data_IF_886893423100
#
_entry.id   IF_886893423100
#
_cell.length_a   1.000
_cell.length_b   1.000
_cell.length_c   1.000
_cell.angle_alpha   90.00
_cell.angle_beta   90.00
_cell.angle_gamma   90.00
#
_symmetry.space_group_name_H-M   'P 1'
#
loop_
_entity.id
_entity.type
_entity.pdbx_description
1 polymer ?
#
# COMPACT_ATOMS: atom_id res chain seq x y z
N UNK A 1 -34.58 -5.78 -2.97
CA UNK A 1 -33.50 -6.87 -2.46
C UNK A 1 -32.39 -6.81 -3.21
N UNK A 2 -31.44 -5.73 -2.72
CA UNK A 2 -30.17 -5.51 -2.85
C UNK A 2 -29.21 -6.19 -2.48
N UNK A 3 -28.78 -6.73 -4.35
CA UNK A 3 -27.72 -8.03 -4.26
C UNK A 3 -26.59 -7.52 -3.50
N UNK A 4 -26.39 -8.58 -2.29
CA UNK A 4 -25.11 -8.89 -1.69
C UNK A 4 -23.98 -8.96 -2.24
N UNK A 5 -23.73 -9.01 -3.59
CA UNK A 5 -22.67 -9.83 -4.55
C UNK A 5 -21.54 -8.68 -4.93
N UNK A 6 -21.14 -7.82 -4.47
CA UNK A 6 -21.04 -6.62 -5.02
C UNK A 6 -19.87 -5.52 -3.80
N UNK A 7 -18.72 -5.25 -4.31
CA UNK A 7 -18.03 -4.27 -3.54
C UNK A 7 -18.16 -3.20 -4.64
N UNK A 8 -18.93 -1.75 -3.23
CA UNK A 8 -18.95 -0.46 -3.80
C UNK A 8 -16.92 0.00 -3.45
N UNK A 9 -16.74 0.93 -4.61
CA UNK A 9 -15.69 1.46 -3.81
C UNK A 9 -15.92 3.12 -4.87
N UNK A 10 -15.36 4.01 -4.15
CA UNK A 10 -14.62 5.39 -4.75
C UNK A 10 -15.42 6.62 -5.86
N UNK A 11 -16.64 5.46 -5.86
CA UNK A 11 -17.88 5.94 -6.83
C UNK A 11 -19.17 6.93 -6.47
N UNK A 12 -19.12 6.08 -5.19
CA UNK A 12 -20.49 5.92 -4.26
C UNK A 12 -20.16 6.94 -3.24
N UNK A 13 -19.71 7.89 -2.66
CA UNK A 13 -19.84 8.94 -2.60
C UNK A 13 -21.03 9.85 -2.61
N UNK A 14 -22.09 9.88 -1.96
CA UNK A 14 -23.19 10.67 -2.24
C UNK A 14 -22.63 12.41 -2.87
N UNK A 15 -21.33 12.72 -2.14
CA UNK A 15 -20.43 14.18 -2.54
C UNK A 15 -19.22 13.89 -3.38
N UNK A 16 -19.11 12.84 -3.65
CA UNK A 16 -17.83 12.49 -4.54
C UNK A 16 -17.81 13.18 -5.62
N UNK A 17 -17.06 14.22 -6.42
CA UNK A 17 -16.95 15.01 -7.76
C UNK A 17 -16.66 13.48 -8.55
N UNK A 18 -17.31 13.32 -9.55
CA UNK A 18 -16.62 12.48 -10.81
C UNK A 18 -15.22 13.06 -11.25
N UNK A 19 -14.85 14.15 -11.49
CA UNK A 19 -13.76 14.35 -11.47
C UNK A 19 -12.60 14.50 -10.59
N UNK A 20 -12.96 13.83 -9.25
CA UNK A 20 -12.38 13.95 -8.30
C UNK A 20 -11.14 12.58 -8.26
N UNK A 21 -10.53 12.39 -7.39
CA UNK A 21 -9.72 10.84 -7.40
C UNK A 21 -9.93 9.70 -7.48
N UNK A 22 -10.84 9.27 -7.92
CA UNK A 22 -11.98 8.35 -8.68
C UNK A 22 -11.53 8.58 -9.69
N UNK A 23 -11.24 9.56 -10.43
CA UNK A 23 -11.27 9.60 -12.14
C UNK A 23 -9.37 9.09 -12.36
N UNK A 24 -8.50 9.15 -11.82
CA UNK A 24 -6.87 8.93 -11.31
C UNK A 24 -7.11 7.90 -11.84
N UNK A 25 -7.95 6.87 -10.65
CA UNK A 25 -8.14 5.38 -10.43
C UNK A 25 -8.32 4.30 -11.56
N UNK A 26 -9.55 5.30 -12.34
CA UNK A 26 -10.47 4.76 -13.60
C UNK A 26 -9.10 4.79 -14.88
N UNK A 27 -8.27 5.79 -14.66
CA UNK A 27 -7.12 6.36 -16.06
C UNK A 27 -6.25 4.76 -16.12
N UNK A 28 -5.82 4.34 -14.66
CA UNK A 28 -4.98 3.68 -14.34
C UNK A 28 -5.21 2.29 -14.66
N UNK A 29 -6.93 2.08 -14.27
CA UNK A 29 -7.27 0.87 -14.82
C UNK A 29 -7.46 0.87 -16.16
N UNK A 30 -7.82 1.92 -17.03
CA UNK A 30 -7.81 1.50 -18.40
C UNK A 30 -6.45 1.27 -18.89
N UNK A 31 -4.92 2.15 -18.59
CA UNK A 31 -3.71 2.05 -18.55
C UNK A 31 -3.22 0.68 -18.59
N UNK A 32 -3.83 0.24 -17.30
CA UNK A 32 -2.80 -1.77 -17.20
C UNK A 32 -4.01 -2.41 -17.31
N UNK A 33 -4.94 -2.01 -18.43
CA UNK A 33 -6.36 -3.12 -18.14
C UNK A 33 -6.73 -3.82 -17.22
N UNK A 34 -7.13 -3.19 -16.36
CA UNK A 34 -7.62 -3.77 -14.85
C UNK A 34 -9.18 -3.23 -14.59
N UNK A 35 -9.57 -4.11 -15.26
CA UNK A 35 -11.50 -3.81 -15.61
C UNK A 35 -12.29 -3.48 -14.28
N UNK A 36 -11.59 -4.04 -13.43
CA UNK A 36 -12.29 -3.55 -11.84
C UNK A 36 -12.18 -2.22 -11.62
N UNK A 37 -10.99 -1.79 -11.72
CA UNK A 37 -10.40 -0.54 -11.66
C UNK A 37 -11.63 0.36 -12.20
N UNK A 38 -12.10 0.05 -13.26
CA UNK A 38 -12.88 1.14 -14.11
C UNK A 38 -14.13 0.91 -14.47
N UNK A 39 -14.88 0.17 -13.31
CA UNK A 39 -16.24 -0.17 -13.27
C UNK A 39 -16.83 0.61 -11.47
N UNK A 40 -17.59 0.57 -11.07
CA UNK A 40 -18.10 1.39 -9.51
C UNK A 40 -18.42 0.60 -8.62
N UNK A 41 -18.73 -0.94 -9.02
CA UNK A 41 -19.31 -1.80 -8.56
C UNK A 41 -18.46 -3.17 -9.08
N UNK A 42 -17.53 -3.74 -8.20
CA UNK A 42 -16.84 -5.01 -8.49
C UNK A 42 -17.85 -6.48 -7.91
N UNK A 43 -17.85 -7.46 -8.75
CA UNK A 43 -18.86 -8.55 -8.16
C UNK A 43 -17.81 -9.34 -7.77
N UNK A 44 -18.54 -9.86 -6.32
CA UNK A 44 -18.19 -11.06 -5.74
C UNK A 44 -17.49 -12.26 -6.60
N UNK A 45 -16.83 -13.25 -6.62
CA UNK A 45 -16.94 -14.52 -6.64
C UNK A 45 -17.99 -15.29 -6.33
N UNK A 46 -18.82 -16.00 -7.79
CA UNK A 46 -19.61 -16.76 -7.45
C UNK A 46 -19.39 -17.74 -6.39
N UNK A 47 -20.27 -18.50 -5.54
CA UNK A 47 -20.55 -19.50 -4.82
C UNK A 47 -19.85 -19.69 -3.63
N UNK A 48 -19.70 -18.28 -2.92
CA UNK A 48 -18.85 -17.79 -1.12
C UNK A 48 -20.06 -17.98 -1.24
N UNK A 49 -19.42 -18.98 0.73
CA UNK A 49 -20.24 -19.34 1.63
C UNK A 49 -20.56 -17.41 2.46
N UNK A 50 -21.80 -17.64 3.42
CA UNK A 50 -21.91 -16.50 4.18
C UNK A 50 -20.66 -15.33 5.00
N UNK A 51 -19.80 -16.69 5.16
CA UNK A 51 -18.98 -16.27 6.25
C UNK A 51 -18.10 -16.24 5.46
N UNK A 52 -17.64 -16.91 3.87
CA UNK A 52 -16.55 -16.27 3.00
C UNK A 52 -16.84 -15.53 2.35
N UNK A 53 -17.83 -14.58 2.22
CA UNK A 53 -18.25 -13.54 1.85
C UNK A 53 -17.65 -12.02 2.42
N UNK A 54 -18.11 -12.28 3.61
CA UNK A 54 -17.44 -11.55 4.46
C UNK A 54 -15.33 -11.49 4.82
N UNK A 55 -15.11 -12.25 4.50
CA UNK A 55 -13.71 -12.53 4.45
C UNK A 55 -13.00 -11.56 3.26
N UNK A 56 -14.05 -12.26 2.05
CA UNK A 56 -13.25 -11.92 0.83
C UNK A 56 -13.24 -10.51 0.65
N UNK A 57 -14.48 -9.79 1.30
CA UNK A 57 -15.07 -8.62 1.34
C UNK A 57 -13.85 -7.70 2.34
N UNK A 58 -12.91 -7.81 3.06
CA UNK A 58 -12.49 -7.27 3.49
C UNK A 58 -10.76 -7.10 2.80
N UNK A 59 -10.52 -8.57 2.39
CA UNK A 59 -9.26 -8.41 1.41
C UNK A 59 -9.34 -7.84 0.35
N UNK A 60 -10.67 -7.59 -0.47
CA UNK A 60 -10.60 -7.16 -1.63
C UNK A 60 -10.70 -5.59 -1.07
N UNK A 61 -11.36 -5.05 0.16
CA UNK A 61 -11.29 -3.87 0.08
C UNK A 61 -9.66 -3.00 0.22
N UNK A 62 -8.76 -3.89 0.97
CA UNK A 62 -7.52 -3.30 1.14
C UNK A 62 -6.95 -3.81 -0.09
N UNK A 63 -7.06 -4.67 -0.58
CA UNK A 63 -6.20 -4.63 -1.95
C UNK A 63 -6.69 -3.40 -3.07
N UNK A 64 -7.74 -2.96 -2.92
CA UNK A 64 -8.59 -1.65 -3.52
C UNK A 64 -8.02 -0.69 -3.18
N UNK A 65 -8.08 -0.42 -1.80
CA UNK A 65 -7.55 0.71 -0.82
C UNK A 65 -5.67 0.80 -1.36
N UNK A 66 -4.93 -0.11 -1.20
CA UNK A 66 -3.58 -0.21 -1.78
C UNK A 66 -3.74 -0.02 -2.90
N UNK A 67 -3.95 0.19 -4.01
CA UNK A 67 -4.15 -0.05 -5.73
C UNK A 67 -4.49 1.90 -5.47
N UNK A 68 -5.16 2.32 -4.88
CA UNK A 68 -5.54 3.49 -5.06
C UNK A 68 -4.54 4.50 -4.34
N UNK A 69 -4.05 4.63 -3.42
CA UNK A 69 -3.31 4.72 -2.75
C UNK A 69 -1.96 4.75 -3.77
N UNK A 70 -1.50 3.84 -3.96
CA UNK A 70 -0.07 3.50 -4.97
C UNK A 70 -0.28 4.27 -6.46
N UNK A 71 -1.77 4.15 -6.71
CA UNK A 71 -1.65 4.76 -8.27
C UNK A 71 -1.89 6.39 -8.61
N UNK A 72 -2.52 6.92 -7.87
CA UNK A 72 -3.05 8.41 -7.28
C UNK A 72 -2.04 9.02 -6.69
N UNK A 73 -1.35 8.23 -5.58
CA UNK A 73 -0.30 9.07 -4.40
C UNK A 73 -1.20 9.77 -3.40
N UNK A 74 -2.29 9.50 -3.60
CA UNK A 74 -3.32 9.82 -2.47
C UNK A 74 -3.44 9.32 -1.37
N UNK A 75 -3.32 10.08 0.02
CA UNK A 75 -3.12 9.10 1.30
C UNK A 75 -3.69 10.01 2.66
N UNK A 76 -4.33 9.46 3.59
CA UNK A 76 -5.05 8.04 3.98
C UNK A 76 -6.03 7.60 2.88
N UNK A 77 -6.42 6.11 3.23
CA UNK A 77 -8.07 6.00 2.98
C UNK A 77 -8.79 5.59 3.88
N UNK A 78 -9.72 5.67 4.34
CA UNK A 78 -10.78 5.68 5.33
C UNK A 78 -11.71 4.52 4.54
N UNK A 79 -12.19 3.51 5.23
CA UNK A 79 -12.98 2.34 5.01
C UNK A 79 -14.51 2.53 5.52
N UNK A 80 -15.77 2.33 5.12
CA UNK A 80 -16.81 2.69 5.55
C UNK A 80 -17.75 1.07 5.16
N UNK A 81 -18.71 1.15 6.09
CA UNK A 81 -20.20 0.51 5.94
C UNK A 81 -21.34 1.53 5.60
N UNK A 82 -21.78 1.18 4.31
CA UNK A 82 -23.15 2.07 3.84
C UNK A 82 -24.57 1.57 4.70
N UNK A 83 -25.69 2.43 4.70
CA UNK A 83 -26.63 2.13 5.56
C UNK A 83 -27.38 0.55 4.48
N UNK A 84 -26.94 0.20 3.69
CA UNK A 84 -27.76 -0.62 2.71
C UNK A 84 -26.57 -2.10 2.61
N UNK A 85 -25.68 -1.81 3.94
CA UNK A 85 -24.58 -2.96 4.16
C UNK A 85 -23.42 -2.58 3.03
N UNK A 86 -23.28 -1.71 2.10
CA UNK A 86 -22.44 -2.02 1.18
C UNK A 86 -20.82 -1.60 1.64
N UNK A 87 -19.69 -1.83 1.48
CA UNK A 87 -18.91 -1.43 1.79
C UNK A 87 -18.18 0.14 0.93
N UNK A 88 -17.63 0.82 1.50
CA UNK A 88 -16.26 2.14 0.69
C UNK A 88 -15.54 2.19 1.18
N UNK A 89 -14.84 2.35 0.02
CA UNK A 89 -13.35 3.20 -0.02
C UNK A 89 -13.30 4.32 -0.27
N UNK A 90 -12.82 5.38 1.08
CA UNK A 90 -12.81 7.21 0.44
C UNK A 90 -11.21 7.11 0.39
N UNK A 91 -10.73 7.75 -0.62
CA UNK A 91 -9.43 8.58 -0.56
C UNK A 91 -9.44 9.66 0.37
N UNK A 92 -8.77 9.88 1.45
CA UNK A 92 -8.94 11.14 1.70
C UNK A 92 -8.06 12.52 1.13
N UNK A 93 -8.21 13.60 0.62
CA UNK A 93 -7.75 14.54 0.21
C UNK A 93 -7.56 15.83 1.12
N UNK A 94 -6.85 16.58 1.01
CA UNK A 94 -6.21 17.90 1.90
C UNK A 94 -6.73 17.37 3.70
N UNK A 95 -5.92 15.88 3.74
CA UNK A 95 -5.98 15.63 5.35
C UNK A 95 -4.25 15.74 5.42
N UNK A 96 -4.09 16.57 6.30
CA UNK A 96 -2.60 16.67 6.87
C UNK A 96 -2.57 15.23 7.92
N UNK A 97 -2.09 14.28 7.72
CA UNK A 97 -1.53 13.41 8.31
C UNK A 97 0.28 13.83 8.82
N UNK A 98 0.30 13.54 10.30
CA UNK A 98 2.46 13.56 10.87
C UNK A 98 2.48 12.57 9.53
N UNK A 99 3.27 13.12 8.74
CA UNK A 99 4.53 12.20 7.94
C UNK A 99 5.56 11.69 9.15
N UNK A 100 5.49 10.32 8.65
CA UNK A 100 6.51 9.14 9.71
C UNK A 100 8.02 10.35 9.01
N UNK A 101 9.05 10.27 10.05
CA UNK A 101 10.43 10.67 10.64
C UNK A 101 11.19 9.61 10.16
N UNK A 102 12.56 10.04 9.70
CA UNK A 102 13.24 8.60 9.27
C UNK A 102 13.74 7.25 10.71
N UNK A 103 13.50 8.11 11.56
CA UNK A 103 13.49 7.03 13.10
C UNK A 103 12.31 6.19 12.81
N UNK A 104 11.03 7.05 12.55
CA UNK A 104 9.70 5.73 12.99
C UNK A 104 10.25 5.25 11.54
N UNK A 105 10.56 5.00 10.35
CA UNK A 105 10.58 4.18 9.47
C UNK A 105 11.56 3.15 10.17
N UNK A 106 12.80 3.61 10.55
CA UNK A 106 13.74 2.96 11.15
C UNK A 106 13.65 1.73 11.87
N UNK A 107 12.92 2.09 12.68
CA UNK A 107 12.90 1.62 13.93
C UNK A 107 11.38 0.85 13.61
N UNK A 108 9.95 0.96 12.43
CA UNK A 108 9.46 0.50 12.82
C UNK A 108 9.41 -0.91 11.55
N UNK A 109 9.81 -0.25 10.04
CA UNK A 109 10.04 -0.84 9.32
C UNK A 109 10.20 -2.97 9.59
N UNK A 110 11.58 -3.04 10.84
CA UNK A 110 11.41 -4.57 10.55
C UNK A 110 10.21 -4.99 10.99
N UNK A 111 9.17 -4.42 11.51
CA UNK A 111 7.98 -5.25 11.97
C UNK A 111 7.21 -5.71 10.56
N UNK A 112 6.72 -4.00 10.25
CA UNK A 112 6.09 -3.88 8.96
C UNK A 112 6.75 -4.71 7.77
N UNK A 113 7.96 -4.80 7.45
CA UNK A 113 8.32 -5.70 6.45
C UNK A 113 7.80 -7.05 6.93
N UNK A 114 7.90 -7.73 8.25
CA UNK A 114 7.72 -9.08 7.93
C UNK A 114 6.30 -9.47 7.87
N UNK A 115 5.51 -8.39 8.11
CA UNK A 115 3.88 -8.89 7.97
C UNK A 115 3.70 -8.36 6.22
N UNK A 116 4.36 -7.68 5.63
CA UNK A 116 3.96 -7.22 4.23
C UNK A 116 3.89 -8.60 3.44
N UNK A 117 2.97 -9.02 2.81
CA UNK A 117 2.74 -9.67 1.81
C UNK A 117 3.02 -9.51 0.46
N UNK A 118 4.30 -8.77 -0.40
CA UNK A 118 4.85 -8.68 -1.00
C UNK A 118 5.76 -9.49 -1.72
N UNK A 119 5.60 -9.60 -3.36
CA UNK A 119 6.55 -10.38 -4.12
C UNK A 119 8.03 -9.80 -4.23
N UNK A 120 8.33 -8.80 -3.61
CA UNK A 120 9.60 -8.13 -3.45
C UNK A 120 9.86 -6.80 -2.83
N UNK A 121 10.19 -7.19 -1.47
CA UNK A 121 10.05 -6.10 -0.01
C UNK A 121 10.97 -5.13 -0.90
N UNK A 122 11.82 -5.05 -1.93
CA UNK A 122 13.12 -4.23 -2.21
C UNK A 122 12.22 -3.21 -3.10
N UNK A 123 11.18 -3.28 -3.44
CA UNK A 123 10.54 -2.63 -4.74
C UNK A 123 9.44 -1.70 -3.55
N UNK A 124 8.93 -2.33 -2.28
CA UNK A 124 8.17 -1.36 -1.14
C UNK A 124 9.70 -0.80 -0.69
N UNK A 125 10.49 -0.89 -0.35
CA UNK A 125 11.40 0.34 0.39
C UNK A 125 11.84 1.34 -0.52
N UNK A 126 11.93 1.07 -2.25
CA UNK A 126 12.59 1.98 -3.22
C UNK A 126 11.14 3.01 -3.13
N UNK A 127 9.89 2.37 -3.36
CA UNK A 127 8.70 2.89 -3.18
C UNK A 127 8.78 3.53 -1.94
N UNK A 128 8.83 3.61 -1.31
CA UNK A 128 8.86 4.39 0.29
C UNK A 128 10.06 5.75 0.08
N UNK A 129 11.25 5.09 -0.20
CA UNK A 129 12.22 6.11 -0.18
C UNK A 129 12.33 7.41 -1.88
N UNK A 130 11.59 7.06 -2.42
CA UNK A 130 11.32 8.11 -3.61
C UNK A 130 9.71 8.59 -2.99
N UNK A 131 9.11 8.32 -2.50
CA UNK A 131 7.95 8.82 -2.15
C UNK A 131 8.89 10.23 -0.46
N UNK A 132 9.83 9.92 -0.16
CA UNK A 132 9.92 10.69 0.83
C UNK A 132 11.08 11.42 0.45
N UNK A 133 12.03 11.57 -0.68
CA UNK A 133 12.86 12.14 -1.28
C UNK A 133 14.56 11.41 -0.32
N UNK A 134 14.52 10.04 0.34
CA UNK A 134 15.27 9.38 0.77
C UNK A 134 15.99 8.82 -0.15
N UNK A 135 17.37 9.00 0.10
CA UNK A 135 18.25 7.95 -1.16
C UNK A 135 18.28 6.48 -0.72
N UNK A 136 18.84 5.72 -1.85
CA UNK A 136 18.51 4.37 -1.73
C UNK A 136 20.53 4.33 -2.35
N UNK A 137 20.88 3.22 -1.63
CA UNK A 137 22.47 2.45 -2.62
C UNK A 137 22.14 1.12 -1.95
N UNK A 138 23.21 0.31 -2.98
CA UNK A 138 23.27 -1.14 -3.22
C UNK A 138 24.65 -1.77 -2.91
N UNK A 139 24.53 -2.52 -1.76
CA UNK A 139 25.88 -2.61 -1.78
C UNK A 139 25.93 -4.64 -1.64
N UNK A 140 26.83 -5.05 -2.24
CA UNK A 140 26.93 -6.90 -2.41
C UNK A 140 26.90 -6.97 -0.89
N UNK A 141 26.16 -7.82 -0.15
CA UNK A 141 26.54 -8.74 0.57
C UNK A 141 27.73 -9.89 0.54
N UNK A 142 28.31 -10.68 1.87
CA UNK A 142 28.91 -11.40 2.21
C UNK A 142 29.30 -12.49 1.11
N UNK A 143 28.06 -13.12 0.62
CA UNK A 143 27.90 -14.09 -0.22
C UNK A 143 27.65 -14.12 -1.56
N UNK A 144 28.85 -13.11 -2.17
CA UNK A 144 28.66 -12.60 -3.34
C UNK A 144 27.67 -11.73 -4.68
N UNK A 145 26.78 -11.07 -4.05
CA UNK A 145 25.62 -10.35 -3.95
C UNK A 145 24.63 -10.78 -4.29
N UNK A 146 24.35 -12.57 -3.51
CA UNK A 146 23.39 -13.00 -3.81
C UNK A 146 22.03 -12.70 -2.45
N UNK A 147 22.81 -11.81 -1.61
CA UNK A 147 21.98 -11.46 -0.46
C UNK A 147 22.64 -9.85 -0.30
N UNK A 148 21.81 -9.45 -1.08
CA UNK A 148 22.41 -7.92 -1.02
C UNK A 148 22.01 -6.87 0.13
N UNK A 149 22.48 -5.68 -0.08
CA UNK A 149 22.30 -5.38 1.30
C UNK A 149 22.28 -3.57 1.06
N UNK A 150 20.78 -2.99 1.18
CA UNK A 150 20.17 -1.95 0.68
C UNK A 150 20.54 -0.82 2.27
N UNK A 151 21.08 -0.05 2.06
CA UNK A 151 21.31 1.33 2.70
C UNK A 151 20.27 2.60 2.25
N UNK A 152 19.25 2.89 3.21
CA UNK A 152 18.30 3.87 2.91
C UNK A 152 18.81 5.20 3.91
N UNK A 153 18.77 6.31 3.42
CA UNK A 153 19.51 7.49 4.30
C UNK A 153 18.36 8.83 3.60
N UNK A 154 17.87 9.17 4.38
CA UNK A 154 17.65 10.86 5.05
C UNK A 154 18.34 12.25 4.85
N UNK A 155 19.75 11.92 4.45
CA UNK A 155 20.95 12.38 4.59
C UNK A 155 21.61 12.52 5.62
N UNK A 156 21.38 12.11 7.09
CA UNK A 156 21.59 12.20 8.18
C UNK A 156 21.51 11.02 9.00
N UNK A 157 20.63 10.45 8.65
CA UNK A 157 20.78 8.93 9.64
C UNK A 157 20.43 7.86 8.65
N UNK A 158 21.04 6.54 8.49
CA UNK A 158 21.18 5.87 7.80
C UNK A 158 20.48 4.31 8.30
N UNK A 159 19.52 3.70 7.66
CA UNK A 159 19.22 1.90 7.59
C UNK A 159 19.61 1.28 6.87
N UNK A 160 20.18 -0.08 7.31
CA UNK A 160 20.70 -0.81 5.86
C UNK A 160 19.77 -2.20 6.38
N UNK A 161 19.53 -2.89 5.07
CA UNK A 161 18.45 -4.06 4.98
C UNK A 161 19.31 -4.76 4.06
N UNK A 162 19.09 -6.41 5.03
CA UNK A 162 20.03 -7.20 4.47
C UNK A 162 18.94 -8.56 3.83
N UNK A 163 19.12 -8.86 2.59
CA UNK A 163 18.04 -9.44 2.11
C UNK A 163 18.48 -10.91 1.85
N UNK A 164 17.63 -12.17 1.77
CA UNK A 164 18.17 -13.54 1.23
C UNK A 164 17.79 -13.34 -0.36
N UNK A 165 18.54 -14.17 -0.80
CA UNK A 165 18.36 -14.67 -2.39
C UNK A 165 17.09 -14.68 -2.98
N UNK A 166 15.99 -14.48 -1.98
CA UNK A 166 14.07 -14.12 -2.62
C UNK A 166 13.86 -13.14 -1.95
N UNK A 167 14.40 -12.00 -2.05
CA UNK A 167 14.74 -10.77 -1.66
C UNK A 167 13.57 -10.47 -0.03
N UNK A 168 14.13 -11.36 0.61
CA UNK A 168 13.04 -11.47 2.28
C UNK A 168 13.84 -10.44 2.94
N UNK A 169 14.03 -10.01 3.61
CA UNK A 169 15.07 -8.95 4.50
C UNK A 169 15.15 -10.26 5.86
N UNK A 170 16.15 -10.19 6.14
CA UNK A 170 16.83 -10.83 6.89
C UNK A 170 17.67 -10.86 8.18
N UNK A 171 17.86 -8.97 8.09
CA UNK A 171 18.53 -8.30 9.11
C UNK A 171 17.84 -6.91 8.90
N UNK A 172 18.49 -6.02 9.73
CA UNK A 172 18.21 -4.79 9.72
C UNK A 172 18.67 -4.19 11.21
N UNK A 173 19.89 -2.76 11.23
CA UNK A 173 20.22 -2.33 11.67
C UNK A 173 20.13 -0.61 10.62
N UNK A 174 20.24 -0.13 12.24
CA UNK A 174 20.36 1.91 11.61
C UNK A 174 21.40 1.92 12.78
N UNK A 175 21.71 3.97 12.14
CA UNK A 175 22.24 4.67 12.29
C UNK A 175 21.56 5.47 12.52
N UNK A 176 20.99 6.07 14.16
CA UNK A 176 20.33 7.33 13.59
C UNK A 176 20.50 8.70 14.47
N UNK A 177 20.89 9.95 13.82
CA UNK A 177 21.50 11.32 14.55
C UNK A 177 20.34 11.53 16.04
N UNK A 178 21.08 11.81 16.86
CA UNK A 178 20.03 11.78 18.23
C UNK A 178 19.83 10.95 19.45
N UNK A 179 20.43 10.20 19.06
CA UNK A 179 20.47 8.31 19.63
C UNK A 179 21.41 8.14 20.13
N UNK A 180 22.10 8.70 21.23
CA UNK A 180 23.36 7.81 21.50
C UNK A 180 22.93 7.82 23.03
#
# INVERSE_FOLDING_TARGET
MIETDAIVWGWAHPRGEPSGPASALRDVGARFGVDDFAVPRVPLPPNLSRDQITGYRTQAIDIVAAAAVESTGISPYWTARLDDGELAVYLLDDVALPEPSFADFATTMPTVMRSLAVNDHRVAIHGMAARRGWHISWRTGSDGGRSPICDVTDGESVAHVEFDRRARPVDFSCELVGQA
#
